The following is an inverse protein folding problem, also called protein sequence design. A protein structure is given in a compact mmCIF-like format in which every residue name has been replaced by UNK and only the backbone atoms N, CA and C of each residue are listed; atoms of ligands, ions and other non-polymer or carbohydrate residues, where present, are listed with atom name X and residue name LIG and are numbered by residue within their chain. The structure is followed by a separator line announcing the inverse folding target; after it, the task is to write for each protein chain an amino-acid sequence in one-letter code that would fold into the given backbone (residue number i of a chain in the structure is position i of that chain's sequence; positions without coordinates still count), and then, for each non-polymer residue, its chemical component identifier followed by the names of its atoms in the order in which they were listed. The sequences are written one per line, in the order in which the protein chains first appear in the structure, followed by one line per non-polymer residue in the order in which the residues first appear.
data_IF_926106267533
#
_entry.id   IF_926106267533
#
_cell.length_a   1.000
_cell.length_b   1.000
_cell.length_c   1.000
_cell.angle_alpha   90.00
_cell.angle_beta   90.00
_cell.angle_gamma   90.00
#
_symmetry.space_group_name_H-M   'P 1'
#
loop_
_entity.id
_entity.type
_entity.pdbx_description
1 polymer ?
#
# COMPACT_ATOMS: atom_id res chain seq x y z
N UNK A 1 -43.27 4.11 -67.02
CA UNK A 1 -42.99 2.55 -66.17
C UNK A 1 -42.91 2.90 -64.45
N UNK A 2 -42.80 4.08 -63.64
CA UNK A 2 -44.03 3.49 -63.14
C UNK A 2 -43.58 2.82 -61.93
N UNK A 3 -43.05 2.40 -61.14
CA UNK A 3 -43.53 2.87 -59.42
C UNK A 3 -43.10 3.51 -58.29
N UNK A 4 -43.09 3.97 -58.15
CA UNK A 4 -43.55 5.08 -56.39
C UNK A 4 -43.70 4.41 -55.51
N UNK A 5 -42.96 3.60 -54.31
CA UNK A 5 -43.67 3.25 -53.21
C UNK A 5 -43.01 3.54 -51.77
N UNK A 6 -42.46 4.87 -50.93
CA UNK A 6 -43.27 5.31 -49.90
C UNK A 6 -43.36 4.59 -48.78
N UNK A 7 -43.01 5.66 -47.77
CA UNK A 7 -42.72 4.68 -45.78
C UNK A 7 -44.46 4.46 -45.62
N UNK A 8 -43.88 3.86 -44.66
CA UNK A 8 -44.74 3.82 -43.69
C UNK A 8 -44.48 4.49 -42.17
N UNK A 9 -45.19 4.90 -40.81
CA UNK A 9 -44.04 5.62 -40.08
C UNK A 9 -44.34 4.92 -38.46
N UNK A 10 -43.26 5.17 -37.35
CA UNK A 10 -43.00 4.88 -36.51
C UNK A 10 -44.18 3.81 -35.83
N UNK A 11 -43.67 2.87 -34.92
CA UNK A 11 -44.18 2.58 -33.47
C UNK A 11 -42.87 2.02 -32.69
N UNK A 12 -43.53 2.88 -31.32
CA UNK A 12 -42.78 2.59 -30.63
C UNK A 12 -42.57 0.89 -29.54
N UNK A 13 -41.37 -0.01 -29.68
CA UNK A 13 -41.56 -0.97 -29.03
C UNK A 13 -40.52 -1.20 -27.78
N UNK A 14 -41.05 -0.65 -26.56
CA UNK A 14 -40.51 -0.85 -25.04
C UNK A 14 -39.84 -2.70 -25.25
N UNK A 15 -38.92 -2.93 -25.28
CA UNK A 15 -38.07 -3.89 -24.60
C UNK A 15 -38.13 -3.82 -23.15
N UNK A 16 -38.69 -4.50 -22.26
CA UNK A 16 -38.72 -4.58 -21.29
C UNK A 16 -37.79 -5.57 -20.64
N UNK A 17 -36.08 -4.78 -20.77
CA UNK A 17 -35.28 -5.59 -19.91
C UNK A 17 -35.10 -5.19 -18.69
N UNK A 18 -35.08 -6.63 -17.65
CA UNK A 18 -35.30 -6.79 -16.40
C UNK A 18 -34.42 -6.12 -15.59
N UNK A 19 -34.94 -4.71 -15.12
CA UNK A 19 -33.97 -4.24 -13.91
C UNK A 19 -34.07 -4.67 -12.37
N UNK A 20 -32.60 -5.05 -12.35
CA UNK A 20 -32.84 -6.40 -10.81
C UNK A 20 -33.43 -4.70 -10.01
N UNK A 21 -34.48 -4.74 -9.31
CA UNK A 21 -34.73 -3.55 -8.24
C UNK A 21 -33.32 -3.29 -7.61
N UNK A 22 -33.14 -1.96 -7.95
CA UNK A 22 -32.02 -1.11 -6.72
C UNK A 22 -32.76 -0.92 -5.24
N UNK A 23 -32.10 -1.37 -4.07
CA UNK A 23 -32.22 -1.03 -3.17
C UNK A 23 -32.70 0.18 -2.59
N UNK A 24 -33.48 1.24 -2.71
CA UNK A 24 -33.48 2.60 -2.08
C UNK A 24 -33.94 1.95 -0.58
N UNK A 25 -32.45 2.85 -0.07
CA UNK A 25 -32.10 2.25 1.71
C UNK A 25 -31.29 3.16 2.48
N UNK A 26 -32.30 4.94 2.25
CA UNK A 26 -31.80 5.80 3.20
C UNK A 26 -32.70 5.38 4.36
N UNK A 27 -31.19 4.62 4.72
CA UNK A 27 -31.43 4.29 6.23
C UNK A 27 -30.67 4.51 7.17
N UNK A 28 -30.92 6.09 7.78
CA UNK A 28 -30.39 6.34 9.02
C UNK A 28 -30.56 5.22 10.03
N UNK A 29 -29.67 3.87 10.74
CA UNK A 29 -29.35 3.59 11.97
C UNK A 29 -28.27 3.56 11.96
N UNK A 30 -28.22 3.91 13.37
CA UNK A 30 -26.99 3.88 14.06
C UNK A 30 -26.45 2.48 14.32
N UNK A 31 -25.96 1.35 13.72
CA UNK A 31 -25.23 0.33 14.25
C UNK A 31 -23.75 -0.03 14.01
N UNK A 32 -23.26 -0.09 15.34
CA UNK A 32 -21.71 -0.43 15.66
C UNK A 32 -21.59 -1.55 15.33
N UNK A 33 -20.79 -1.79 13.79
CA UNK A 33 -20.29 -3.05 14.14
C UNK A 33 -19.27 -3.48 15.53
N UNK A 34 -19.74 -4.50 15.95
CA UNK A 34 -19.12 -4.69 16.97
C UNK A 34 -17.53 -5.47 16.54
N UNK A 35 -16.69 -5.31 16.47
CA UNK A 35 -15.34 -5.82 15.61
C UNK A 35 -15.41 -7.12 16.99
N UNK A 36 -15.61 -8.07 16.56
CA UNK A 36 -15.48 -8.94 17.66
C UNK A 36 -13.56 -9.11 18.35
N UNK A 37 -12.86 -8.56 19.56
CA UNK A 37 -11.88 -8.75 19.81
C UNK A 37 -12.08 -10.58 20.56
N UNK A 38 -10.85 -11.24 20.17
CA UNK A 38 -10.16 -12.06 20.66
C UNK A 38 -8.82 -12.58 20.33
N UNK A 39 -8.17 -13.62 21.05
CA UNK A 39 -7.25 -12.91 22.24
C UNK A 39 -5.72 -12.95 21.62
N UNK A 40 -4.81 -12.35 22.43
CA UNK A 40 -3.31 -12.23 22.02
C UNK A 40 -2.48 -13.79 21.89
N UNK A 41 -1.62 -14.23 21.15
CA UNK A 41 -0.87 -15.44 21.03
C UNK A 41 -0.30 -16.19 20.00
N UNK A 42 -0.07 -15.07 18.89
CA UNK A 42 1.56 -16.02 18.56
C UNK A 42 2.36 -14.35 17.87
N UNK A 43 3.21 -15.10 17.78
CA UNK A 43 4.61 -13.83 17.97
C UNK A 43 4.60 -13.25 16.43
N UNK A 44 3.88 -11.67 16.27
CA UNK A 44 3.62 -11.05 14.93
C UNK A 44 4.93 -10.47 14.37
N UNK A 45 5.27 -11.49 13.41
CA UNK A 45 6.60 -10.51 12.33
C UNK A 45 6.19 -9.82 11.42
N UNK A 46 6.34 -9.26 11.60
CA UNK A 46 5.87 -7.94 10.48
C UNK A 46 7.09 -7.80 9.82
N UNK A 47 7.24 -8.39 8.49
CA UNK A 47 7.83 -8.42 7.66
C UNK A 47 7.33 -6.97 6.97
N UNK A 48 7.81 -6.25 7.13
CA UNK A 48 8.40 -4.61 6.74
C UNK A 48 9.19 -4.90 5.09
N UNK A 49 8.90 -5.40 4.07
CA UNK A 49 9.32 -5.11 3.24
C UNK A 49 8.74 -3.89 2.52
N UNK A 50 9.01 -2.70 2.61
CA UNK A 50 8.92 -2.19 2.10
C UNK A 50 9.32 -1.58 0.87
N UNK A 51 8.99 -0.75 -0.21
CA UNK A 51 9.65 -0.78 -2.14
C UNK A 51 9.77 0.75 -1.86
N UNK A 52 9.75 1.44 -1.10
CA UNK A 52 8.52 3.11 -1.14
C UNK A 52 7.07 3.35 -1.22
N UNK A 53 6.96 1.99 -1.46
CA UNK A 53 4.78 2.23 -1.79
C UNK A 53 3.89 1.26 -0.86
N UNK A 54 4.78 -0.19 -0.61
CA UNK A 54 4.02 -1.01 -0.16
C UNK A 54 4.16 -1.48 0.97
N UNK A 55 3.28 -2.31 1.95
CA UNK A 55 3.64 -3.17 3.51
C UNK A 55 2.75 -4.58 3.22
N UNK A 56 3.06 -5.30 3.88
CA UNK A 56 2.27 -7.07 4.14
C UNK A 56 1.75 -7.30 5.32
N UNK A 57 1.09 -7.31 6.04
CA UNK A 57 0.53 -7.91 6.62
C UNK A 57 -0.31 -8.89 6.76
N UNK A 58 -0.69 -9.98 7.86
CA UNK A 58 -0.85 -11.68 7.39
C UNK A 58 -1.11 -11.83 6.04
N UNK A 59 0.50 -11.68 5.54
CA UNK A 59 0.80 -12.35 4.30
C UNK A 59 -0.16 -11.63 2.99
N UNK A 60 -0.81 -10.74 2.95
CA UNK A 60 -1.35 -10.01 1.92
C UNK A 60 -0.52 -8.21 1.77
N UNK A 61 -0.79 -7.78 0.72
CA UNK A 61 -0.83 -6.35 0.91
C UNK A 61 -1.57 -5.80 1.80
N UNK A 62 -0.94 -4.63 2.68
CA UNK A 62 -2.05 -4.06 3.54
C UNK A 62 -2.35 -2.06 2.87
N UNK A 63 -1.33 -1.34 3.60
CA UNK A 63 -1.39 -0.32 3.10
C UNK A 63 -0.07 0.08 2.16
N UNK A 64 -0.83 0.36 1.20
CA UNK A 64 0.17 1.12 -0.20
C UNK A 64 -0.27 2.51 -0.35
N UNK A 65 1.03 3.12 -0.25
CA UNK A 65 1.27 4.60 -0.06
C UNK A 65 1.62 5.13 -1.31
N UNK A 66 0.55 6.70 -1.54
CA UNK A 66 0.71 7.32 -2.74
C UNK A 66 -0.17 8.72 -3.26
N UNK A 67 0.64 9.36 -3.50
CA UNK A 67 2.26 10.04 -3.96
C UNK A 67 3.18 10.40 -2.95
N UNK A 68 3.01 9.82 -2.01
CA UNK A 68 3.56 10.31 -0.69
C UNK A 68 3.59 9.38 0.35
N UNK A 69 4.47 9.12 1.22
CA UNK A 69 4.82 8.05 1.78
C UNK A 69 4.02 8.27 3.25
N UNK A 70 3.32 9.64 3.07
CA UNK A 70 1.98 10.22 4.47
C UNK A 70 0.81 9.68 3.94
N UNK A 71 0.63 9.13 2.74
CA UNK A 71 -0.53 9.24 2.50
C UNK A 71 -1.17 7.64 1.84
N UNK A 72 -1.56 6.93 2.79
CA UNK A 72 -1.98 5.95 2.56
C UNK A 72 -3.34 5.60 1.93
N UNK A 73 -2.99 4.86 0.52
CA UNK A 73 -4.70 4.81 -0.37
C UNK A 73 -5.09 3.55 -0.24
N UNK A 74 -4.37 2.49 -0.14
CA UNK A 74 -4.84 1.09 0.23
C UNK A 74 -5.21 0.91 1.76
N UNK A 75 -6.04 0.11 1.85
CA UNK A 75 -6.20 -0.88 3.12
C UNK A 75 -5.96 -1.94 3.52
N UNK A 76 -6.51 -2.99 2.08
CA UNK A 76 -6.05 -4.06 1.89
C UNK A 76 -6.06 -4.57 0.24
N UNK A 77 -5.00 -5.13 0.06
CA UNK A 77 -5.37 -6.19 -0.98
C UNK A 77 -5.30 -7.67 -1.05
N UNK A 78 -5.97 -8.61 -0.67
CA UNK A 78 -6.26 -9.74 -0.35
C UNK A 78 -6.52 -10.63 -1.18
N UNK A 79 -7.14 -12.18 -0.70
CA UNK A 79 -7.66 -13.35 -2.20
C UNK A 79 -8.14 -13.98 -1.11
N UNK A 80 -9.15 -14.64 -2.31
CA UNK A 80 -10.47 -15.78 -1.61
C UNK A 80 -9.80 -16.59 -2.87
N UNK A 81 -9.80 -17.59 -2.39
CA UNK A 81 -10.08 -18.92 -2.74
C UNK A 81 -11.20 -19.69 -3.18
N UNK A 82 -11.67 -20.32 -4.11
CA UNK A 82 -12.68 -20.89 -3.86
C UNK A 82 -12.62 -22.21 -5.34
N UNK A 83 -14.08 -23.40 -4.64
CA UNK A 83 -14.27 -23.74 -6.03
C UNK A 83 -15.42 -23.67 -6.85
N UNK A 84 -16.28 -23.08 -6.38
CA UNK A 84 -17.60 -22.53 -6.87
C UNK A 84 -18.82 -24.08 -6.62
N UNK A 85 -17.95 -24.51 -5.59
CA UNK A 85 -19.26 -25.97 -5.44
C UNK A 85 -18.77 -25.69 -3.71
N UNK A 86 -18.71 -25.12 -3.09
CA UNK A 86 -19.12 -25.22 -1.22
C UNK A 86 -17.73 -24.60 -0.83
N UNK A 87 -16.40 -25.07 -1.53
CA UNK A 87 -15.34 -24.50 -1.11
C UNK A 87 -15.02 -23.58 -1.03
N UNK A 88 -14.43 -22.75 0.05
CA UNK A 88 -14.01 -21.17 0.00
C UNK A 88 -13.24 -20.95 0.70
N UNK A 89 -12.03 -19.79 1.22
CA UNK A 89 -11.04 -19.58 1.82
C UNK A 89 -10.38 -18.20 1.66
N UNK A 90 -10.74 -17.60 2.86
CA UNK A 90 -9.74 -16.33 2.60
C UNK A 90 -8.42 -16.83 3.25
N UNK A 91 -7.43 -16.21 1.99
CA UNK A 91 -6.33 -16.56 2.26
C UNK A 91 -5.75 -16.20 3.63
N UNK A 92 -5.60 -15.08 3.79
CA UNK A 92 -5.41 -14.15 5.19
C UNK A 92 -5.91 -14.63 6.47
N UNK A 93 -6.58 -15.38 6.44
CA UNK A 93 -7.35 -15.77 7.69
C UNK A 93 -7.29 -17.22 7.93
N UNK A 94 -7.45 -17.84 6.33
CA UNK A 94 -7.46 -19.69 6.68
C UNK A 94 -6.17 -20.31 6.23
N UNK A 95 -5.22 -19.38 5.68
CA UNK A 95 -4.12 -20.00 5.23
C UNK A 95 -2.68 -19.81 6.15
N UNK A 96 -1.73 -20.35 6.28
CA UNK A 96 -0.61 -20.24 7.33
C UNK A 96 -0.03 -19.43 5.63
N UNK A 97 1.21 -18.68 6.15
CA UNK A 97 2.05 -17.81 5.15
C UNK A 97 3.19 -17.63 5.85
N UNK A 98 4.34 -17.76 5.08
CA UNK A 98 5.53 -17.49 5.52
C UNK A 98 5.80 -16.30 4.19
N UNK A 99 6.90 -14.86 4.73
CA UNK A 99 6.62 -13.90 3.83
C UNK A 99 8.88 -13.69 3.75
N UNK A 100 8.80 -13.42 3.00
CA UNK A 100 10.52 -13.58 3.18
C UNK A 100 10.92 -12.60 1.54
N UNK A 101 12.01 -11.85 1.49
CA UNK A 101 12.65 -10.95 0.73
C UNK A 101 13.28 -12.05 0.05
N UNK A 102 13.27 -11.19 -1.81
CA UNK A 102 14.00 -12.45 -2.84
C UNK A 102 15.67 -12.43 -2.23
N UNK A 103 16.05 -11.27 -1.31
CA UNK A 103 17.33 -11.89 -0.68
C UNK A 103 17.25 -10.89 0.65
N UNK A 104 18.24 -11.63 1.64
CA UNK A 104 18.36 -10.62 2.63
C UNK A 104 18.71 -9.03 2.42
N UNK A 105 17.84 -8.35 2.87
CA UNK A 105 18.01 -6.84 2.72
C UNK A 105 16.72 -6.39 1.07
N UNK A 106 16.57 -7.10 0.86
CA UNK A 106 16.30 -6.89 -0.76
C UNK A 106 14.49 -6.56 -0.58
N UNK A 107 13.80 -5.54 -0.69
CA UNK A 107 12.51 -5.35 -0.70
C UNK A 107 11.60 -6.18 -1.39
N UNK A 108 11.86 -6.70 -2.79
CA UNK A 108 11.83 -7.76 -3.46
C UNK A 108 10.72 -9.18 -2.55
N UNK A 109 9.18 -9.26 -2.61
CA UNK A 109 8.95 -9.77 -1.47
C UNK A 109 8.21 -10.94 -2.62
N UNK A 110 8.34 -12.43 -1.43
CA UNK A 110 7.49 -13.52 -1.67
C UNK A 110 6.66 -13.62 -0.57
N UNK A 111 5.55 -14.31 -1.12
CA UNK A 111 4.88 -14.83 0.07
C UNK A 111 4.36 -15.94 0.15
N UNK A 112 4.41 -17.25 0.50
CA UNK A 112 3.69 -18.58 0.20
C UNK A 112 2.72 -18.96 1.42
N UNK A 113 1.42 -18.86 0.97
CA UNK A 113 0.22 -19.42 1.47
C UNK A 113 0.45 -21.04 1.49
N UNK A 114 0.06 -21.57 2.46
CA UNK A 114 0.12 -22.85 3.04
C UNK A 114 -1.64 -23.23 3.31
N UNK A 115 -2.48 -24.01 2.54
CA UNK A 115 -3.78 -24.20 3.07
C UNK A 115 -3.42 -25.82 2.68
N UNK A 116 -4.14 -26.94 3.29
CA UNK A 116 -4.61 -28.27 3.39
C UNK A 116 -5.22 -28.46 1.27
N UNK A 117 -5.71 -27.58 1.15
CA UNK A 117 -6.45 -27.74 -0.71
C UNK A 117 -5.38 -26.92 -1.16
N UNK A 118 -4.65 -25.98 -1.19
CA UNK A 118 -3.99 -25.28 -1.90
C UNK A 118 -2.79 -24.76 -1.64
N UNK A 119 -1.90 -24.25 -2.25
CA UNK A 119 -0.95 -23.40 -1.77
C UNK A 119 -0.91 -22.96 -2.76
N UNK A 120 -0.80 -21.59 -2.63
CA UNK A 120 -0.60 -19.67 -3.62
C UNK A 120 0.84 -19.21 -2.83
N UNK A 121 1.64 -18.98 -4.28
CA UNK A 121 2.68 -18.09 -4.05
C UNK A 121 2.44 -16.98 -4.72
N UNK A 122 2.60 -15.50 -3.81
CA UNK A 122 2.73 -14.32 -4.45
C UNK A 122 3.91 -13.88 -4.72
N UNK A 123 4.80 -13.20 -5.50
CA UNK A 123 5.73 -12.11 -6.14
C UNK A 123 5.03 -10.82 -6.40
N UNK A 124 5.73 -9.72 -4.96
CA UNK A 124 5.49 -8.45 -4.81
C UNK A 124 6.36 -7.71 -5.33
N UNK A 125 6.74 -6.19 -6.29
CA UNK A 125 7.32 -5.46 -6.71
C UNK A 125 7.32 -4.40 -6.72
N UNK A 126 7.11 -3.32 -6.55
CA UNK A 126 6.98 -1.98 -7.04
C UNK A 126 7.64 -1.77 -8.31
N UNK A 127 7.16 -0.31 -8.83
CA UNK A 127 7.81 -0.50 -10.25
C UNK A 127 8.83 1.04 -9.96
N UNK A 128 10.18 1.50 -10.76
CA UNK A 128 10.83 2.01 -10.30
C UNK A 128 10.42 3.61 -11.16
N UNK A 129 9.84 3.16 -12.36
CA UNK A 129 9.52 4.01 -13.31
C UNK A 129 8.24 4.80 -13.41
N UNK A 130 7.47 3.76 -12.61
CA UNK A 130 5.79 4.17 -12.52
C UNK A 130 5.11 4.04 -11.48
N UNK A 131 4.00 4.53 -11.27
CA UNK A 131 3.28 4.90 -10.35
C UNK A 131 2.26 3.59 -9.87
N UNK A 132 2.92 2.17 -9.72
CA UNK A 132 2.11 0.52 -9.97
C UNK A 132 2.70 -0.14 -9.03
N UNK A 133 2.44 -0.71 -8.44
CA UNK A 133 2.85 -2.20 -7.57
C UNK A 133 2.70 -3.67 -8.70
N UNK A 134 3.12 -4.48 -9.24
CA UNK A 134 3.09 -5.19 -9.05
C UNK A 134 2.57 -7.15 -8.67
N UNK A 135 1.81 -7.82 -9.01
CA UNK A 135 2.15 -8.67 -8.51
C UNK A 135 1.41 -10.04 -9.37
N UNK A 136 2.58 -10.94 -8.79
CA UNK A 136 2.42 -12.38 -9.77
C UNK A 136 1.12 -13.31 -8.48
N UNK A 137 0.28 -13.79 -8.83
CA UNK A 137 -0.06 -14.88 -8.14
C UNK A 137 0.31 -16.39 -8.32
N UNK A 138 0.39 -17.37 -7.94
CA UNK A 138 1.00 -18.86 -8.60
C UNK A 138 0.00 -19.53 -7.85
N UNK A 139 -1.08 -19.88 -8.31
CA UNK A 139 -2.31 -21.43 -7.28
C UNK A 139 -1.88 -22.33 -7.53
N UNK A 140 -1.62 -23.23 -6.93
CA UNK A 140 -1.15 -25.18 -7.07
C UNK A 140 -3.15 -25.33 -6.43
N UNK A 141 -2.89 -26.72 -7.42
CA UNK A 141 -4.00 -27.05 -6.46
C UNK A 141 -3.70 -28.52 -6.06
N UNK A 142 -3.52 -29.12 -4.43
CA UNK A 142 -3.33 -30.01 -3.81
C UNK A 142 -3.91 -31.20 -3.86
N UNK A 143 -5.12 -30.94 -4.90
CA UNK A 143 -5.68 -32.89 -5.04
C UNK A 143 -5.00 -33.07 -6.17
N UNK A 144 -4.97 -34.50 -6.20
CA UNK A 144 -4.43 -35.53 -6.92
C UNK A 144 -5.03 -35.31 -8.30
N UNK A 145 -3.84 -34.57 -9.75
CA UNK A 145 -4.46 -34.77 -10.68
C UNK A 145 -5.71 -35.76 -11.55
N UNK A 146 -5.79 -36.94 -10.71
CA UNK A 146 -6.68 -37.80 -11.00
C UNK A 146 -7.78 -37.60 -10.34
N UNK A 147 -7.90 -36.88 -9.77
CA UNK A 147 -9.47 -36.49 -8.40
C UNK A 147 -10.06 -35.66 -9.88
N UNK A 148 -11.22 -36.45 -9.99
CA UNK A 148 -12.28 -35.73 -10.36
C UNK A 148 -13.27 -34.58 -10.27
N UNK A 149 -12.69 -34.08 -8.95
CA UNK A 149 -13.27 -33.18 -8.69
C UNK A 149 -12.86 -31.64 -9.36
N UNK A 150 -11.33 -32.19 -9.26
CA UNK A 150 -10.31 -30.76 -10.13
C UNK A 150 -10.31 -30.67 -11.25
N UNK A 151 -11.11 -31.31 -12.04
CA UNK A 151 -11.47 -30.95 -13.01
C UNK A 151 -13.04 -30.51 -13.43
N UNK A 152 -13.76 -30.84 -12.42
CA UNK A 152 -15.47 -30.11 -12.14
C UNK A 152 -15.82 -29.08 -11.63
N UNK A 153 -14.42 -28.93 -11.07
CA UNK A 153 -14.92 -28.20 -10.05
C UNK A 153 -13.24 -27.28 -9.73
N UNK A 154 -12.73 -26.67 -10.48
CA UNK A 154 -11.51 -25.89 -10.59
C UNK A 154 -11.12 -24.75 -9.78
N UNK A 155 -10.50 -25.08 -8.65
CA UNK A 155 -9.65 -23.90 -7.96
C UNK A 155 -9.92 -22.20 -8.79
N UNK A 156 -10.08 -21.49 -8.24
CA UNK A 156 -10.18 -20.02 -8.64
C UNK A 156 -10.06 -19.08 -7.52
N UNK A 157 -9.43 -18.26 -8.05
CA UNK A 157 -8.38 -16.81 -7.28
C UNK A 157 -9.43 -15.73 -7.74
N UNK A 158 -9.39 -14.63 -6.44
CA UNK A 158 -10.31 -13.54 -6.51
C UNK A 158 -9.97 -12.77 -5.71
N UNK A 159 -9.26 -11.46 -6.25
CA UNK A 159 -8.02 -10.31 -5.72
C UNK A 159 -9.69 -9.57 -4.74
N UNK A 160 -9.40 -9.10 -3.84
CA UNK A 160 -10.31 -8.55 -2.96
C UNK A 160 -9.35 -7.21 -2.48
N UNK A 161 -9.96 -6.10 -3.36
CA UNK A 161 -9.44 -4.68 -2.63
C UNK A 161 -10.30 -3.82 -1.92
N UNK A 162 -9.62 -3.36 -1.27
CA UNK A 162 -10.17 -2.07 -0.70
C UNK A 162 -9.42 -0.95 -0.66
N UNK A 163 -10.06 -0.40 -1.33
CA UNK A 163 -9.28 1.59 -1.63
C UNK A 163 -9.65 2.24 -0.58
N UNK A 164 -8.42 3.13 0.03
CA UNK A 164 -8.30 4.09 0.74
C UNK A 164 -8.33 5.34 0.69
N UNK A 165 -8.95 5.63 -0.32
CA UNK A 165 -8.17 7.02 -1.08
C UNK A 165 -8.17 8.38 -0.03
N UNK A 166 -7.64 9.06 -0.12
CA UNK A 166 -7.39 10.39 0.92
C UNK A 166 -6.77 9.95 1.89
N UNK A 167 -7.66 10.64 2.77
CA UNK A 167 -8.05 10.77 3.95
C UNK A 167 -8.77 9.80 4.74
N UNK A 168 -9.35 8.99 4.55
CA UNK A 168 -10.16 7.88 4.89
C UNK A 168 -10.56 6.86 4.28
N UNK A 169 -11.43 5.67 4.65
CA UNK A 169 -11.58 4.86 3.86
C UNK A 169 -13.35 5.08 3.52
N UNK A 170 -13.61 6.29 3.96
CA UNK A 170 -15.27 6.87 3.59
C UNK A 170 -14.94 7.99 1.95
N UNK A 171 -16.59 7.83 1.71
CA UNK A 171 -16.45 8.77 0.41
C UNK A 171 -15.61 8.48 -1.13
N UNK A 172 -15.41 7.33 -0.84
CA UNK A 172 -14.64 6.33 -2.04
C UNK A 172 -15.43 5.93 -3.33
N UNK A 173 -15.34 6.08 -4.44
CA UNK A 173 -16.38 5.99 -5.43
C UNK A 173 -15.60 5.06 -6.00
N UNK A 174 -15.94 3.75 -6.56
CA UNK A 174 -15.60 2.69 -7.07
C UNK A 174 -16.24 2.17 -8.05
N UNK A 175 -16.10 1.24 -9.69
CA UNK A 175 -16.54 1.11 -10.45
C UNK A 175 -15.66 0.08 -11.51
N UNK A 176 -16.58 -0.77 -11.93
CA UNK A 176 -15.65 -1.18 -13.18
C UNK A 176 -15.67 -0.51 -14.61
N UNK A 177 -14.70 -0.47 -15.45
CA UNK A 177 -14.60 0.27 -16.44
C UNK A 177 -13.81 -0.25 -17.48
N UNK A 178 -13.79 0.07 -18.73
CA UNK A 178 -13.04 -0.38 -19.58
C UNK A 178 -12.38 0.33 -20.41
N UNK A 179 -10.61 0.08 -20.94
CA UNK A 179 -10.02 1.35 -21.44
C UNK A 179 -9.02 0.26 -21.97
N UNK A 180 -8.74 0.93 -22.95
CA UNK A 180 -8.02 0.51 -24.67
C UNK A 180 -8.50 -1.19 -24.45
N UNK A 181 -9.71 -1.72 -24.09
CA UNK A 181 -9.79 -3.19 -24.49
C UNK A 181 -10.01 -3.98 -23.84
N UNK A 182 -8.93 -3.19 -22.35
CA UNK A 182 -9.08 -3.83 -20.77
C UNK A 182 -9.94 -4.06 -20.08
N UNK A 183 -10.76 -4.33 -19.53
CA UNK A 183 -11.61 -4.17 -18.17
C UNK A 183 -10.70 -4.53 -17.04
N UNK A 184 -10.85 -3.19 -16.16
CA UNK A 184 -10.16 -2.82 -14.85
C UNK A 184 -11.55 -2.57 -13.54
N UNK A 185 -10.51 -2.72 -12.24
CA UNK A 185 -11.63 -2.14 -11.37
C UNK A 185 -10.78 -0.69 -10.91
N UNK A 186 -11.66 0.15 -10.99
CA UNK A 186 -10.93 1.35 -10.11
C UNK A 186 -11.63 2.03 -9.19
N UNK A 187 -11.07 2.83 -8.42
CA UNK A 187 -11.52 3.31 -7.02
C UNK A 187 -11.07 4.89 -7.58
N UNK A 188 -11.76 5.77 -7.20
CA UNK A 188 -11.55 7.17 -6.83
C UNK A 188 -12.00 8.18 -5.54
N UNK A 189 -11.09 9.11 -5.28
CA UNK A 189 -11.60 10.25 -4.26
C UNK A 189 -11.06 11.56 -4.86
N UNK A 190 -11.42 12.36 -5.16
CA UNK A 190 -10.92 14.07 -6.09
C UNK A 190 -10.07 13.24 -6.50
N UNK A 191 -8.64 14.37 -6.62
CA UNK A 191 -7.96 14.00 -7.48
C UNK A 191 -7.10 12.39 -7.45
N UNK A 192 -7.41 11.53 -6.24
CA UNK A 192 -7.00 10.47 -6.61
C UNK A 192 -7.34 9.38 -6.89
N UNK A 193 -6.73 8.21 -8.13
CA UNK A 193 -6.99 7.56 -8.83
C UNK A 193 -6.43 6.04 -8.55
N UNK A 194 -7.22 5.01 -8.70
CA UNK A 194 -6.13 3.63 -8.71
C UNK A 194 -7.45 2.86 -9.71
N UNK A 195 -6.16 2.01 -10.73
CA UNK A 195 -6.80 1.15 -10.98
C UNK A 195 -5.76 -0.38 -10.78
N UNK A 196 -7.14 -1.43 -10.51
CA UNK A 196 -6.55 -2.73 -10.52
C UNK A 196 -6.78 -3.40 -12.08
N UNK A 197 -5.76 -3.64 -13.07
CA UNK A 197 -5.44 -4.47 -13.65
C UNK A 197 -5.22 -6.15 -13.59
N UNK A 198 -5.73 -7.16 -14.52
CA UNK A 198 -4.70 -8.46 -14.53
C UNK A 198 -4.89 -8.85 -15.84
N UNK A 199 -3.57 -9.79 -15.88
CA UNK A 199 -3.08 -10.47 -17.42
C UNK A 199 -3.25 -11.81 -16.54
N UNK A 200 -4.36 -12.89 -17.30
CA UNK A 200 -5.29 -12.82 -18.09
C UNK A 200 -6.12 -12.12 -17.59
N UNK A 201 -6.78 -11.49 -18.58
CA UNK A 201 -8.14 -10.62 -18.22
C UNK A 201 -9.42 -10.90 -17.62
N UNK A 202 -9.99 -10.06 -16.73
CA UNK A 202 -11.00 -10.89 -15.55
C UNK A 202 -12.39 -10.95 -16.48
N UNK A 203 -13.20 -12.52 -16.08
CA UNK A 203 -14.16 -12.52 -16.37
C UNK A 203 -15.06 -11.76 -15.52
N UNK A 204 -15.12 -12.00 -14.43
CA UNK A 204 -15.84 -11.13 -13.77
C UNK A 204 -15.10 -10.23 -12.66
N UNK A 205 -15.43 -9.48 -12.32
CA UNK A 205 -15.67 -8.34 -11.70
C UNK A 205 -17.38 -7.59 -10.87
N UNK A 206 -17.01 -6.97 -9.87
CA UNK A 206 -17.95 -6.56 -8.88
C UNK A 206 -17.18 -5.26 -7.81
N UNK A 207 -18.07 -4.25 -7.23
CA UNK A 207 -17.88 -3.12 -6.66
C UNK A 207 -18.87 -2.97 -5.71
N UNK A 208 -18.43 -3.13 -4.23
CA UNK A 208 -19.94 -2.87 -3.39
C UNK A 208 -19.41 -2.49 -2.21
N UNK A 209 -20.61 -1.94 -1.41
CA UNK A 209 -20.27 -1.38 -0.04
C UNK A 209 -19.37 -2.56 1.21
N UNK A 210 -18.96 -1.90 1.66
CA UNK A 210 -18.06 -2.61 2.62
C UNK A 210 -19.07 -3.23 3.58
N UNK A 211 -19.25 -4.28 4.39
CA UNK A 211 -20.11 -5.15 5.47
C UNK A 211 -21.81 -4.81 4.65
N UNK A 212 -21.82 -5.01 3.51
CA UNK A 212 -23.09 -4.95 3.00
C UNK A 212 -23.12 -5.74 2.05
N UNK A 213 -22.66 -5.21 0.72
CA UNK A 213 -22.53 -5.66 -0.78
C UNK A 213 -21.42 -6.00 -1.36
N UNK A 214 -20.21 -5.63 -0.63
CA UNK A 214 -19.10 -5.96 -1.37
C UNK A 214 -18.52 -7.52 -1.24
N UNK A 215 -17.13 -7.66 -1.81
CA UNK A 215 -17.29 -9.27 -2.44
C UNK A 215 -16.77 -10.17 -1.07
N UNK A 216 -16.55 -9.95 -0.21
CA UNK A 216 -16.45 -10.61 1.37
C UNK A 216 -17.84 -10.97 1.49
N UNK A 217 -18.29 -9.68 2.14
CA UNK A 217 -19.72 -10.02 2.55
C UNK A 217 -20.45 -10.98 1.73
N UNK A 218 -20.61 -11.05 0.49
CA UNK A 218 -21.18 -11.43 -0.32
C UNK A 218 -20.91 -13.19 -0.82
N UNK A 219 -19.90 -13.53 -0.72
CA UNK A 219 -18.67 -14.66 -0.79
C UNK A 219 -19.24 -15.51 0.35
N UNK A 220 -19.18 -14.60 1.62
CA UNK A 220 -19.80 -15.52 2.81
C UNK A 220 -21.05 -15.90 2.80
N UNK A 221 -21.82 -14.72 2.05
CA UNK A 221 -23.50 -15.53 2.01
C UNK A 221 -23.81 -16.56 0.77
N UNK A 222 -23.10 -16.87 -0.15
CA UNK A 222 -23.33 -17.21 -1.50
C UNK A 222 -22.43 -18.34 -1.78
N UNK A 223 -21.10 -18.54 -1.00
CA UNK A 223 -20.22 -19.37 -1.33
C UNK A 223 -19.18 -19.70 -2.41
N UNK A 224 -19.68 -18.31 -3.81
CA UNK A 224 -19.24 -18.06 -5.09
C UNK A 224 -19.95 -16.97 -5.39
N UNK A 225 -19.23 -16.14 -6.68
CA UNK A 225 -19.34 -14.74 -7.14
C UNK A 225 -20.46 -15.27 -8.22
N UNK A 226 -21.80 -14.57 -7.67
CA UNK A 226 -23.14 -14.78 -8.80
C UNK A 226 -23.45 -13.40 -8.87
N UNK A 227 -22.64 -12.55 -8.79
CA UNK A 227 -23.50 -10.55 -8.59
C UNK A 227 -22.06 -10.21 -9.44
N UNK A 228 -22.39 -8.95 -10.15
CA UNK A 228 -21.42 -7.82 -10.90
C UNK A 228 -22.44 -6.74 -10.30
N UNK A 229 -22.17 -5.88 -9.81
CA UNK A 229 -22.15 -4.36 -9.20
C UNK A 229 -21.04 -3.81 -10.02
N UNK A 230 -21.37 -2.90 -10.85
CA UNK A 230 -21.13 -2.17 -11.94
C UNK A 230 -20.81 -0.90 -11.25
N UNK A 231 -20.92 -0.15 -10.46
CA UNK A 231 -20.55 0.70 -9.48
C UNK A 231 -21.09 1.03 -8.50
N UNK A 232 -20.42 2.06 -7.59
CA UNK A 232 -21.17 2.41 -6.33
C UNK A 232 -21.46 3.73 -6.25
N UNK A 233 -22.08 4.81 -5.25
CA UNK A 233 -21.74 5.87 -4.86
C UNK A 233 -20.74 5.82 -3.98
N UNK A 234 -20.37 7.57 -3.81
CA UNK A 234 -19.91 7.69 -2.79
C UNK A 234 -19.26 6.93 -1.43
N UNK A 235 -18.70 5.63 -0.94
CA UNK A 235 -18.53 5.25 0.30
C UNK A 235 -17.14 4.86 1.08
N UNK A 236 -17.91 3.73 2.04
CA UNK A 236 -16.65 2.66 2.30
C UNK A 236 -17.05 1.74 1.32
N UNK A 237 -15.77 1.22 0.60
CA UNK A 237 -16.63 0.69 -0.93
C UNK A 237 -14.78 -0.40 -0.93
N UNK A 238 -15.43 -1.68 -1.50
CA UNK A 238 -14.61 -2.84 -2.00
C UNK A 238 -14.71 -3.08 -3.17
N UNK A 239 -13.95 -3.77 -3.99
CA UNK A 239 -13.65 -4.09 -5.42
C UNK A 239 -13.02 -5.72 -5.11
N UNK A 240 -14.11 -6.66 -6.05
CA UNK A 240 -12.90 -7.59 -6.22
C UNK A 240 -13.36 -8.38 -7.92
N UNK A 241 -12.48 -8.99 -8.08
CA UNK A 241 -11.77 -9.28 -9.43
C UNK A 241 -11.40 -10.82 -9.14
N UNK A 242 -12.42 -11.48 -10.33
CA UNK A 242 -11.78 -13.05 -10.41
C UNK A 242 -10.59 -13.23 -11.11
N UNK A 243 -9.49 -14.06 -10.51
CA UNK A 243 -8.14 -14.16 -11.48
C UNK A 243 -8.09 -15.07 -12.31
N UNK A 244 -8.14 -14.96 -13.87
CA UNK A 244 -8.43 -16.08 -14.60
C UNK A 244 -6.49 -16.68 -14.42
N UNK A 245 -6.53 -17.80 -14.33
CA UNK A 245 -4.95 -18.49 -14.52
C UNK A 245 -4.74 -18.65 -15.71
N UNK A 246 -3.55 -18.35 -16.24
CA UNK A 246 -3.04 -19.53 -17.23
C UNK A 246 -2.58 -20.58 -16.66
N UNK A 247 -0.95 -21.07 -16.58
CA UNK A 247 -0.65 -21.95 -16.03
C UNK A 247 -0.33 -22.15 -14.52
N UNK A 248 -1.49 -22.11 -14.02
CA UNK A 248 -1.86 -21.52 -12.78
C UNK A 248 -1.51 -20.31 -12.26
N UNK A 249 -0.95 -19.60 -13.14
CA UNK A 249 -0.16 -18.17 -13.33
C UNK A 249 -1.35 -16.89 -13.41
N UNK A 250 -1.31 -15.54 -12.77
CA UNK A 250 -2.05 -14.62 -12.65
C UNK A 250 -1.02 -13.18 -12.40
N UNK A 251 -0.87 -12.24 -13.30
CA UNK A 251 -0.31 -11.06 -13.10
C UNK A 251 -1.20 -10.18 -12.53
N UNK A 252 -1.50 -9.20 -11.91
CA UNK A 252 -1.71 -8.01 -11.14
C UNK A 252 -0.73 -7.18 -11.30
N UNK A 253 -1.69 -5.81 -11.60
CA UNK A 253 -1.60 -4.71 -11.50
C UNK A 253 -1.85 -3.07 -10.53
N UNK A 254 -1.69 -3.22 -9.63
CA UNK A 254 -2.44 -2.09 -9.05
C UNK A 254 -1.71 -0.44 -9.42
N UNK A 255 -2.17 0.41 -10.34
CA UNK A 255 -1.95 1.67 -10.57
C UNK A 255 -2.43 2.81 -9.95
N UNK A 256 -1.83 3.72 -9.88
CA UNK A 256 -2.34 4.66 -9.16
C UNK A 256 -2.18 6.02 -10.51
N UNK A 257 -2.82 6.98 -10.22
CA UNK A 257 -2.66 8.34 -10.67
C UNK A 257 -3.79 9.50 -10.30
N UNK A 258 -3.81 10.70 -11.07
CA UNK A 258 -4.86 12.01 -11.05
C UNK A 258 -5.81 11.87 -11.98
N UNK A 259 -6.38 10.96 -12.76
CA UNK A 259 -7.25 10.68 -13.63
C UNK A 259 -7.51 9.20 -14.02
N UNK A 260 -8.41 8.56 -14.44
CA UNK A 260 -8.52 7.49 -14.98
C UNK A 260 -7.76 6.61 -16.01
N UNK A 261 -8.03 7.46 -16.84
CA UNK A 261 -7.08 7.27 -18.41
C UNK A 261 -5.61 7.11 -17.85
N UNK A 262 -4.74 7.63 -17.00
CA UNK A 262 -3.66 7.83 -16.25
C UNK A 262 -3.01 6.62 -15.13
N UNK A 263 -4.13 6.00 -14.51
CA UNK A 263 -3.74 4.93 -13.82
C UNK A 263 -3.90 3.74 -14.84
N UNK A 264 -5.01 3.64 -15.57
CA UNK A 264 -4.82 2.64 -16.99
C UNK A 264 -4.61 2.43 -17.50
N UNK A 265 -3.54 3.65 -18.35
CA UNK A 265 -2.57 3.36 -19.32
C UNK A 265 -1.19 2.90 -18.69
N UNK A 266 -1.13 3.63 -17.28
CA UNK A 266 0.38 3.04 -16.51
C UNK A 266 0.01 1.01 -16.23
N UNK A 267 -1.05 0.77 -16.20
CA UNK A 267 -1.51 -1.21 -15.60
C UNK A 267 -1.38 -1.45 -16.95
N UNK A 268 -2.00 -0.94 -18.11
CA UNK A 268 -2.33 -1.15 -19.40
C UNK A 268 -0.23 -1.73 -19.86
N UNK A 269 0.44 -0.37 -19.67
CA UNK A 269 1.61 -0.33 -20.31
C UNK A 269 2.64 -1.30 -19.45
N UNK A 270 2.48 -1.86 -17.63
CA UNK A 270 3.14 -3.12 -17.17
C UNK A 270 2.43 -3.84 -17.64
N UNK A 271 1.33 -4.26 -17.88
CA UNK A 271 0.53 -5.65 -18.54
C UNK A 271 1.31 -6.36 -19.41
N UNK A 272 2.03 -5.14 -20.64
CA UNK A 272 2.80 -5.32 -21.81
C UNK A 272 3.98 -6.12 -22.12
N UNK A 273 4.89 -5.75 -20.40
CA UNK A 273 5.70 -6.54 -20.09
C UNK A 273 5.81 -7.88 -19.21
N UNK A 274 6.86 -8.98 -19.74
CA UNK A 274 6.55 -10.07 -18.64
C UNK A 274 6.68 -9.56 -17.44
N UNK A 275 6.06 -10.00 -16.02
CA UNK A 275 6.39 -10.14 -14.85
C UNK A 275 7.81 -10.42 -13.98
N UNK A 276 8.48 -11.24 -15.05
CA UNK A 276 10.08 -11.46 -14.61
C UNK A 276 11.09 -10.39 -14.89
N UNK A 277 10.59 -9.99 -16.11
CA UNK A 277 11.61 -8.48 -16.32
C UNK A 277 11.34 -7.31 -15.50
N UNK A 278 10.16 -7.30 -14.93
CA UNK A 278 9.94 -6.11 -13.65
C UNK A 278 10.66 -6.71 -12.51
N UNK A 279 10.61 -8.23 -11.88
CA UNK A 279 11.27 -8.43 -11.19
C UNK A 279 12.37 -8.32 -10.93
N UNK A 280 13.33 -8.65 -12.02
CA UNK A 280 14.67 -8.88 -11.65
C UNK A 280 15.55 -7.40 -12.43
N UNK A 281 14.71 -6.47 -12.74
CA UNK A 281 14.67 -5.01 -12.87
C UNK A 281 15.35 -4.82 -11.41
N UNK A 282 13.61 -5.00 -11.07
CA UNK A 282 13.60 -4.26 -9.20
C UNK A 282 14.62 -4.69 -8.22
N UNK A 283 14.93 -6.01 -8.64
CA UNK A 283 15.77 -6.37 -7.58
C UNK A 283 16.77 -6.18 -8.04
N UNK A 284 17.67 -5.96 -8.80
CA UNK A 284 18.85 -5.52 -9.86
C UNK A 284 19.34 -3.97 -9.49
N UNK A 285 18.17 -2.98 -9.04
CA UNK A 285 18.22 -2.00 -8.51
C UNK A 285 18.58 -1.84 -7.35
N UNK A 286 17.54 -2.29 -6.75
CA UNK A 286 18.18 -2.79 -4.93
C UNK A 286 19.69 -3.64 -4.88
N UNK A 287 19.99 -4.49 -5.54
CA UNK A 287 21.43 -5.61 -5.64
C UNK A 287 22.50 -3.98 -5.57
N UNK A 288 22.31 -3.06 -6.42
CA UNK A 288 23.40 -2.33 -6.59
C UNK A 288 23.46 -0.94 -5.46
N UNK A 289 22.29 -0.76 -5.30
CA UNK A 289 21.53 0.12 -3.59
C UNK A 289 22.35 -0.57 -2.51
N UNK A 290 22.14 -1.74 -2.83
CA UNK A 290 22.58 -2.38 -1.25
C UNK A 290 24.40 -2.98 -1.60
N UNK A 291 24.85 -2.87 -2.87
CA UNK A 291 26.40 -3.19 -2.78
C UNK A 291 27.24 -2.40 -1.96
N UNK A 292 27.59 -1.07 -1.76
CA UNK A 292 28.56 -0.69 -0.83
C UNK A 292 28.18 -1.30 0.48
N UNK A 293 26.79 -1.31 0.95
CA UNK A 293 26.67 -2.11 2.13
C UNK A 293 26.84 -3.59 2.48
N UNK A 294 27.05 -4.25 1.50
CA UNK A 294 27.52 -5.43 1.60
C UNK A 294 28.79 -5.55 2.60
N UNK A 295 29.59 -4.56 2.00
CA UNK A 295 30.92 -4.61 3.26
C UNK A 295 30.42 -4.53 4.24
N UNK A 296 29.79 -5.12 5.09
CA UNK A 296 29.33 -5.34 6.37
C UNK A 296 30.52 -4.72 7.38
N UNK A 297 30.54 -3.55 8.44
CA UNK A 297 31.60 -3.29 9.70
C UNK A 297 31.83 -4.93 10.01
N UNK A 298 33.38 -5.39 10.38
CA UNK A 298 33.78 -6.11 11.16
C UNK A 298 33.19 -6.73 12.50
N UNK A 299 32.52 -5.28 13.21
CA UNK A 299 31.84 -5.24 14.46
C UNK A 299 30.69 -6.16 13.79
N UNK A 300 30.25 -6.31 13.01
CA UNK A 300 28.78 -7.29 12.87
C UNK A 300 28.61 -8.47 12.95
N UNK A 301 28.79 -9.89 13.48
CA UNK A 301 28.89 -10.99 13.50
C UNK A 301 28.19 -11.55 12.42
N UNK A 302 28.46 -12.60 12.02
CA UNK A 302 27.22 -13.47 10.45
C UNK A 302 26.63 -13.26 10.61
N UNK A 303 25.97 -13.84 12.21
CA UNK A 303 24.72 -13.76 12.02
C UNK A 303 23.80 -12.79 12.17
N UNK A 304 23.98 -11.80 12.56
CA UNK A 304 22.80 -10.58 12.35
C UNK A 304 23.14 -9.75 11.22
N UNK A 305 23.97 -10.37 9.83
CA UNK A 305 24.38 -10.21 8.87
C UNK A 305 22.86 -9.51 8.00
N UNK A 306 21.92 -10.25 8.09
CA UNK A 306 20.70 -10.46 7.33
C UNK A 306 20.08 -9.08 7.68
N UNK A 307 20.48 -9.12 9.61
CA UNK A 307 19.19 -8.22 10.10
C UNK A 307 19.89 -6.57 9.83
N UNK A 308 21.16 -6.75 9.61
CA UNK A 308 22.32 -5.21 9.12
C UNK A 308 21.82 -4.75 8.03
N UNK A 309 21.51 -6.13 7.04
CA UNK A 309 20.87 -5.09 5.49
C UNK A 309 19.55 -5.00 5.75
N UNK A 310 18.32 -5.49 6.29
CA UNK A 310 17.24 -5.35 5.81
C UNK A 310 17.04 -3.81 6.72
N UNK A 311 17.79 -4.14 7.96
CA UNK A 311 17.79 -2.66 8.63
C UNK A 311 17.86 -1.32 7.68
N UNK A 312 19.03 -1.44 7.22
CA UNK A 312 19.59 -0.61 6.11
C UNK A 312 18.37 -0.30 4.76
N UNK A 313 17.94 -1.64 4.25
CA UNK A 313 16.80 -1.42 3.39
C UNK A 313 16.18 -0.86 4.32
N UNK A 314 15.47 -1.14 5.24
CA UNK A 314 14.43 -0.35 5.31
C UNK A 314 14.62 1.44 6.20
N UNK A 315 15.81 1.82 6.41
CA UNK A 315 15.51 3.17 6.29
C UNK A 315 16.00 3.82 5.02
N UNK A 316 16.47 3.14 3.75
CA UNK A 316 16.45 3.13 2.84
C UNK A 316 14.94 3.68 2.38
N UNK A 317 13.66 2.95 2.51
CA UNK A 317 12.29 3.30 2.11
C UNK A 317 11.68 3.99 3.06
N UNK A 318 11.80 4.09 3.99
CA UNK A 318 11.30 5.36 5.11
C UNK A 318 11.45 6.49 4.06
N UNK A 319 12.74 7.16 3.50
CA UNK A 319 13.15 8.11 2.72
C UNK A 319 12.24 8.62 1.78
N UNK A 320 11.61 9.37 1.83
CA UNK A 320 10.57 10.35 0.97
C UNK A 320 11.42 10.54 -0.49
N UNK A 321 10.82 10.25 -1.71
CA UNK A 321 11.11 9.98 -2.96
C UNK A 321 11.07 11.79 -3.76
N UNK A 322 9.91 12.48 -3.14
CA UNK A 322 9.80 14.17 -3.04
C UNK A 322 10.82 14.74 -2.60
N UNK A 323 10.68 14.41 -1.13
CA UNK A 323 11.45 15.59 -0.60
C UNK A 323 12.51 15.27 0.42
N UNK A 324 14.13 15.22 -0.37
CA UNK A 324 15.33 14.32 -0.08
C UNK A 324 15.53 15.09 1.44
N UNK A 325 15.61 14.14 2.43
CA UNK A 325 15.80 13.84 3.78
C UNK A 325 14.47 14.07 4.71
N UNK A 326 13.55 13.94 3.99
CA UNK A 326 12.30 13.73 5.04
C UNK A 326 12.23 12.32 4.89
N UNK A 327 12.31 11.74 6.13
CA UNK A 327 12.43 10.33 6.51
C UNK A 327 11.03 10.15 7.63
N UNK A 328 10.35 9.19 7.33
CA UNK A 328 8.82 9.05 8.13
C UNK A 328 9.69 8.17 9.31
N UNK A 329 8.73 8.12 10.14
CA UNK A 329 9.21 7.45 11.31
C UNK A 329 8.82 5.81 11.44
N UNK A 330 7.89 5.27 10.25
CA UNK A 330 7.27 4.16 10.28
C UNK A 330 5.80 4.28 9.11
N UNK A 331 6.29 3.10 7.91
CA UNK A 331 4.40 3.25 7.38
C UNK A 331 4.41 2.15 8.07
N UNK A 332 3.44 2.66 8.85
CA UNK A 332 2.64 1.96 10.19
C UNK A 332 1.51 2.50 10.29
N UNK A 333 0.22 2.21 11.06
CA UNK A 333 -1.01 2.82 11.27
C UNK A 333 -0.88 1.80 12.90
N UNK A 334 -0.59 2.56 13.87
CA UNK A 334 -0.70 1.55 15.55
C UNK A 334 -1.91 1.19 15.50
N UNK A 335 -2.70 0.15 15.76
CA UNK A 335 -4.04 -0.21 16.14
C UNK A 335 -4.92 0.03 14.88
N UNK A 336 -4.05 0.70 13.05
CA UNK A 336 -4.83 0.56 12.28
C UNK A 336 -6.34 0.07 12.24
N UNK A 337 -6.10 -1.22 12.98
CA UNK A 337 -7.47 -2.19 12.86
C UNK A 337 -8.67 -1.36 13.66
N UNK A 338 -8.43 -0.64 14.58
CA UNK A 338 -9.49 0.15 15.25
C UNK A 338 -9.73 1.56 14.88
N UNK A 339 -8.93 2.05 13.88
CA UNK A 339 -8.58 3.90 14.03
C UNK A 339 -9.06 4.27 12.55
N UNK A 340 -9.16 5.26 12.29
CA UNK A 340 -9.50 5.18 10.74
C UNK A 340 -8.96 7.22 10.41
N UNK A 341 -8.10 7.87 11.50
CA UNK A 341 -7.11 9.06 11.60
C UNK A 341 -5.85 8.46 10.44
N UNK A 342 -5.67 9.48 10.01
CA UNK A 342 -4.79 9.74 8.75
C UNK A 342 -3.61 10.16 9.99
N UNK A 343 -3.24 10.35 11.16
CA UNK A 343 -2.14 10.02 12.27
C UNK A 343 -1.65 8.66 12.35
N UNK A 344 -0.61 8.44 11.84
CA UNK A 344 0.59 7.48 12.00
C UNK A 344 1.75 7.83 12.08
N UNK A 345 2.34 6.57 12.00
CA UNK A 345 4.04 6.56 12.04
C UNK A 345 4.13 7.25 10.71
N UNK A 346 3.89 7.13 9.64
CA UNK A 346 4.12 7.59 8.67
C UNK A 346 4.29 9.65 8.74
N UNK A 347 4.42 9.93 9.41
CA UNK A 347 4.76 11.43 9.47
C UNK A 347 6.74 11.59 9.79
N UNK A 348 7.04 12.89 10.23
CA UNK A 348 8.42 12.95 10.26
C UNK A 348 8.05 13.52 11.63
N UNK A 349 9.70 12.66 12.50
CA UNK A 349 9.67 13.17 13.68
C UNK A 349 10.59 13.63 13.93
N UNK A 350 11.31 14.95 14.68
CA UNK A 350 12.90 15.44 14.63
C UNK A 350 13.30 14.07 15.27
N UNK A 351 12.98 13.41 16.29
CA UNK A 351 13.77 12.57 17.20
C UNK A 351 14.53 11.89 16.29
N UNK A 352 13.00 11.09 15.30
CA UNK A 352 13.61 9.94 14.78
C UNK A 352 14.48 10.19 13.87
N UNK A 353 14.63 11.48 12.88
CA UNK A 353 15.10 11.77 11.59
C UNK A 353 16.84 11.79 12.56
N UNK A 354 16.71 11.80 13.82
CA UNK A 354 18.13 12.17 14.12
C UNK A 354 18.91 10.70 14.51
N UNK A 355 18.42 10.02 14.33
CA UNK A 355 18.39 8.09 15.06
C UNK A 355 18.86 7.92 13.65
N UNK A 356 18.37 8.36 12.14
CA UNK A 356 18.28 8.16 11.02
C UNK A 356 19.36 8.67 10.66
N UNK A 357 19.61 9.75 10.56
CA UNK A 357 21.05 10.27 10.09
C UNK A 357 22.03 9.83 10.99
N UNK A 358 22.08 9.50 12.16
CA UNK A 358 23.64 8.55 13.02
C UNK A 358 23.59 7.32 11.84
N UNK A 359 22.41 6.80 12.00
CA UNK A 359 22.61 5.10 11.24
C UNK A 359 23.04 5.08 9.97
N UNK A 360 22.89 6.50 9.38
CA UNK A 360 23.63 6.46 8.08
C UNK A 360 24.49 7.31 7.70
N UNK A 361 25.12 7.37 8.84
CA UNK A 361 26.78 8.22 9.64
C UNK A 361 27.36 7.06 9.56
N UNK A 362 26.29 5.81 10.19
CA UNK A 362 26.99 4.72 10.33
C UNK A 362 27.44 3.81 9.20
N UNK A 363 26.75 3.94 8.46
CA UNK A 363 26.13 2.77 6.77
C UNK A 363 27.27 4.15 5.77
N UNK A 364 27.62 5.07 6.00
CA UNK A 364 28.74 5.46 5.27
C UNK A 364 27.73 5.94 4.22
N UNK A 365 26.81 6.30 4.58
CA UNK A 365 25.43 7.16 3.52
C UNK A 365 25.60 8.51 3.90
N UNK A 366 27.01 9.28 3.60
CA UNK A 366 26.89 11.02 4.24
C UNK A 366 26.56 11.76 3.13
N UNK A 367 25.78 11.33 2.02
CA UNK A 367 25.10 12.34 1.01
C UNK A 367 23.80 12.46 1.85
N UNK A 368 22.99 11.23 2.08
CA UNK A 368 21.90 10.71 2.61
C UNK A 368 21.57 11.11 4.13
N UNK A 369 22.89 11.09 4.84
CA UNK A 369 23.02 11.98 6.09
C UNK A 369 22.79 13.61 6.15
N UNK A 370 23.59 14.29 5.36
CA UNK A 370 23.49 15.73 4.63
C UNK A 370 22.23 16.22 4.44
N UNK A 371 21.37 15.33 3.54
CA UNK A 371 20.18 15.64 3.34
C UNK A 371 19.17 16.16 4.25
N UNK A 372 19.06 14.93 5.18
CA UNK A 372 18.58 14.91 6.64
C UNK A 372 18.50 15.88 7.59
N UNK A 373 19.82 16.41 7.58
CA UNK A 373 20.07 17.61 8.21
C UNK A 373 19.50 18.76 7.65
N UNK A 374 19.66 18.58 6.45
CA UNK A 374 19.46 19.94 5.74
C UNK A 374 18.01 20.04 5.94
N UNK A 375 17.27 19.00 5.78
CA UNK A 375 15.86 18.85 6.06
C UNK A 375 15.49 19.40 7.05
N UNK A 376 15.81 18.97 8.38
CA UNK A 376 15.72 19.53 9.99
C UNK A 376 16.07 20.32 10.08
N UNK A 377 17.16 21.42 8.94
CA UNK A 377 17.22 22.74 9.19
C UNK A 377 16.27 23.28 8.45
N UNK A 378 15.85 23.06 7.40
CA UNK A 378 14.87 24.05 7.03
C UNK A 378 13.23 23.90 7.44
N UNK A 379 13.30 23.09 8.49
CA UNK A 379 11.90 22.40 9.03
C UNK A 379 11.83 23.23 10.16
N UNK A 380 13.13 24.28 11.10
CA UNK A 380 13.14 24.77 12.44
C UNK A 380 12.18 25.96 12.14
N UNK A 381 11.60 26.45 12.83
CA UNK A 381 10.86 27.73 13.33
C UNK A 381 11.19 28.79 13.71
N UNK A 382 11.11 29.76 12.78
CA UNK A 382 11.65 31.08 13.02
C UNK A 382 12.16 31.41 14.73
N UNK A 383 11.33 31.12 15.35
CA UNK A 383 12.23 31.25 17.18
C UNK A 383 13.48 30.10 17.87
N UNK A 384 13.44 28.97 16.69
CA UNK A 384 14.56 27.93 16.76
C UNK A 384 14.22 26.16 16.97
N UNK A 385 13.01 26.45 17.55
CA UNK A 385 11.81 25.19 17.77
C UNK A 385 12.03 24.44 16.42
N UNK A 386 11.71 23.09 16.65
CA UNK A 386 11.01 21.87 15.91
C UNK A 386 9.83 21.68 16.33
N UNK A 387 8.35 21.46 15.65
CA UNK A 387 6.96 20.69 15.75
C UNK A 387 7.20 19.33 16.29
N UNK A 388 6.69 19.12 17.14
CA UNK A 388 6.62 17.69 17.86
C UNK A 388 6.74 16.55 16.58
N UNK A 389 5.99 16.75 15.54
CA UNK A 389 6.00 15.80 14.34
C UNK A 389 5.31 16.67 13.55
N UNK A 390 5.57 16.16 12.33
CA UNK A 390 5.28 17.35 11.03
C UNK A 390 4.89 15.95 9.19
N UNK A 391 3.93 16.54 8.95
CA UNK A 391 3.98 16.05 7.38
C UNK A 391 5.18 16.63 6.37
N UNK A 392 5.89 15.67 5.26
CA UNK A 392 7.03 16.21 4.34
C UNK A 392 7.31 17.38 4.35
N UNK A 393 5.95 18.53 4.06
CA UNK A 393 6.15 19.77 3.86
C UNK A 393 6.11 20.59 5.00
N UNK A 394 6.28 20.50 6.16
CA UNK A 394 5.88 21.12 7.62
C UNK A 394 5.09 20.70 8.25
N UNK A 395 4.39 21.52 9.19
CA UNK A 395 3.00 21.48 10.10
C UNK A 395 1.88 21.50 9.07
N UNK A 396 1.04 21.06 10.01
CA UNK A 396 -0.68 21.11 9.10
C UNK A 396 -1.17 22.35 9.28
N UNK A 397 -1.31 22.78 8.51
CA UNK A 397 -2.54 24.11 8.81
C UNK A 397 -3.65 23.80 9.72
N UNK A 398 -3.64 24.35 10.74
CA UNK A 398 -4.28 24.34 11.78
C UNK A 398 -3.98 24.25 12.91
N UNK A 399 -4.58 24.23 14.14
CA UNK A 399 -3.94 24.35 15.94
C UNK A 399 -3.35 23.21 16.21
N UNK A 400 -2.24 23.06 15.94
CA UNK A 400 -1.41 22.10 16.55
C UNK A 400 -1.37 21.86 18.27
N UNK A 401 -1.73 20.84 19.00
CA UNK A 401 -1.95 20.61 20.24
C UNK A 401 -0.08 20.97 20.86
N UNK A 402 -0.36 21.32 21.20
CA UNK A 402 1.35 21.91 21.82
C UNK A 402 2.06 20.80 22.69
N UNK A 403 2.97 19.89 22.43
CA UNK A 403 3.90 19.48 23.26
C UNK A 403 5.03 19.43 22.66
N UNK A 404 5.92 20.66 23.11
CA UNK A 404 6.92 20.86 22.93
C UNK A 404 8.22 19.90 23.74
N UNK A 405 8.83 19.44 22.68
CA UNK A 405 10.27 19.22 23.39
C UNK A 405 11.74 20.13 23.24
N UNK A 406 12.92 19.89 24.51
CA UNK A 406 13.53 20.51 24.79
C UNK A 406 14.67 20.61 23.16
N UNK A 407 15.31 21.14 22.70
CA UNK A 407 16.91 21.62 21.77
C UNK A 407 17.68 19.99 21.71
N UNK A 408 17.57 19.46 20.93
CA UNK A 408 18.56 18.17 20.39
C UNK A 408 19.54 18.82 20.29
N UNK A 409 20.82 17.87 21.28
CA UNK A 409 22.10 18.26 21.04
C UNK A 409 22.95 18.59 19.83
N UNK A 410 23.52 19.56 19.81
CA UNK A 410 24.53 20.28 18.66
C UNK A 410 25.70 18.97 18.33
N UNK A 411 25.43 17.42 18.66
CA UNK A 411 26.26 16.63 18.31
C UNK A 411 26.44 16.18 17.16
N UNK A 412 24.84 15.87 16.28
CA UNK A 412 24.75 15.42 15.11
C UNK A 412 25.51 16.27 14.32
N UNK A 413 25.64 17.53 13.70
CA UNK A 413 26.29 18.39 13.11
C UNK A 413 27.60 18.51 13.19
N UNK A 414 28.35 18.30 14.29
CA UNK A 414 29.99 18.08 14.53
C UNK A 414 29.86 16.76 14.14
N UNK A 415 29.57 15.74 13.90
CA UNK A 415 29.25 13.87 13.21
C UNK A 415 29.45 14.10 12.25
N UNK A 416 28.64 14.89 11.14
CA UNK A 416 28.56 15.36 9.73
C UNK A 416 29.73 15.80 9.28
N UNK A 417 30.77 16.93 9.96
CA UNK A 417 31.55 17.80 8.75
C UNK A 417 31.44 18.58 8.52
N UNK A 418 29.68 19.18 8.19
CA UNK A 418 28.98 20.19 7.55
C UNK A 418 29.08 21.44 8.39
N UNK A 419 29.97 22.05 8.23
CA UNK A 419 30.24 23.49 8.61
C UNK A 419 28.67 24.11 7.97
N UNK A 420 27.77 24.45 8.69
CA UNK A 420 27.00 25.31 8.97
C UNK A 420 27.35 27.04 8.51
N UNK A 421 26.74 27.53 7.53
CA UNK A 421 27.57 28.78 7.16
C UNK A 421 26.93 29.97 8.72
N UNK A 422 27.58 30.27 9.34
CA UNK A 422 27.57 31.03 10.21
C UNK A 422 26.70 32.60 9.74
N UNK A 423 25.58 32.45 9.39
CA UNK A 423 24.53 33.80 8.92
C UNK A 423 23.36 34.00 9.93
N UNK A 424 23.40 33.92 11.23
CA UNK A 424 22.62 33.64 12.11
C UNK A 424 23.13 34.65 13.55
N UNK A 425 22.99 36.33 13.47
CA UNK A 425 23.63 37.32 13.69
C UNK A 425 22.70 38.03 15.27
N UNK A 426 22.04 36.15 15.67
CA UNK A 426 20.93 36.93 16.90
C UNK A 426 21.46 36.47 18.45
N UNK A 427 22.62 35.13 18.25
CA UNK A 427 22.62 34.38 19.30
C UNK A 427 24.02 34.77 19.89
N UNK A 428 24.52 36.42 20.28
CA UNK A 428 25.13 37.09 21.94
C UNK A 428 24.65 37.67 22.51
N UNK A 429 24.57 37.18 23.59
CA UNK A 429 24.31 37.64 25.18
C UNK A 429 23.14 37.40 25.95
N UNK A 430 23.19 36.64 26.85
CA UNK A 430 22.93 36.76 28.15
C UNK A 430 23.65 35.71 29.02
N UNK A 431 24.19 36.55 29.83
CA UNK A 431 25.21 35.87 31.36
C UNK A 431 24.64 35.42 31.77
N UNK A 432 25.48 34.30 32.69
CA UNK A 432 24.51 33.77 33.93
C UNK A 432 24.91 34.88 35.63
N UNK A 433 23.47 34.39 35.39
CA UNK A 433 23.74 35.59 37.04
C UNK A 433 24.33 34.59 38.18
N UNK A 434 25.29 35.35 39.21
CA UNK A 434 25.74 34.18 40.04
C UNK A 434 24.83 34.08 41.40
N UNK A 435 24.47 33.26 41.96
CA UNK A 435 23.97 33.29 43.11
C UNK A 435 24.66 34.06 44.48
N UNK A 436 24.62 34.75 44.95
CA UNK A 436 25.25 35.63 45.74
C UNK A 436 24.89 34.71 47.53
N UNK A 437 25.56 34.26 48.36
CA UNK A 437 25.16 33.64 49.86
C UNK A 437 25.50 35.03 50.75
N UNK A 438 24.60 34.93 51.74
CA UNK A 438 24.54 35.97 52.89
C UNK A 438 23.40 35.39 53.69
N UNK A 439 23.31 34.60 54.84
CA UNK A 439 23.73 34.57 55.84
C UNK A 439 23.83 33.26 56.76
#
# INVERSE_FOLDING_TARGET
MTRRSSRPPCRAGRSVLDRQPRHDGAGSARHRANLVEQPEGRGRRLTLLESGLVTIGHGILNEIYWPRLDLPQVRDLGFIVADDDGFWSEVKRDATHDVRGAEPGLPAIIVTHDHPRYRLDLRICADDDADLVRVEAHLEDRLDPADPRRGAHPLRLYALLAPRLGSSGRSNRAWVGTDRGRTMLFAQKGSVVMALASEPQPDRQSVGFVGASDGWTAFATNGRMTWAYPDTEPGNVAGMAELILGDGTAQLVLAFGTRPQEAALQACAALATHFEEAWEAYVGHWREFMKPLTRCPESVPDADRTLYLTSAAVLRVLADRAQPGAIVASLSTPWGDTRDDLGGYHLVWSRDLVEVAGALVALGAGTAARHTLAYLVASQEPDGHWVQNQWWMGPRSGPASSSTRPPIPSSSSARCGAAVPATCTGCRRRKRRPISSTS
#
